data_IF_458157199203
#
_entry.id   IF_458157199203
#
_cell.length_a   1.000
_cell.length_b   1.000
_cell.length_c   1.000
_cell.angle_alpha   90.00
_cell.angle_beta   90.00
_cell.angle_gamma   90.00
#
_symmetry.space_group_name_H-M   'P 1'
#
loop_
_entity.id
_entity.type
_entity.pdbx_description
1 polymer ?
#
# COMPACT_ATOMS: atom_id res chain seq x y z
N UNK A 1 -46.78 -15.77 -18.25
CA UNK A 1 -45.67 -15.78 -19.02
C UNK A 1 -44.66 -14.20 -18.58
N UNK A 2 -45.27 -13.26 -18.40
CA UNK A 2 -44.67 -11.96 -18.22
C UNK A 2 -43.81 -11.95 -17.12
N UNK A 3 -44.03 -12.37 -15.76
CA UNK A 3 -43.44 -12.52 -14.55
C UNK A 3 -42.25 -13.55 -15.00
N UNK A 4 -42.00 -14.65 -15.92
CA UNK A 4 -41.00 -15.74 -15.89
C UNK A 4 -40.35 -14.36 -17.10
N UNK A 5 -40.38 -14.08 -17.85
CA UNK A 5 -40.13 -12.50 -19.05
C UNK A 5 -38.94 -11.87 -18.21
N UNK A 6 -39.25 -11.76 -17.75
CA UNK A 6 -38.87 -9.91 -16.23
C UNK A 6 -37.60 -10.78 -15.71
N UNK A 7 -38.10 -12.12 -14.60
CA UNK A 7 -37.09 -12.87 -13.97
C UNK A 7 -35.56 -13.08 -15.29
N UNK A 8 -36.12 -13.58 -16.04
CA UNK A 8 -35.36 -14.31 -16.92
C UNK A 8 -34.34 -12.93 -17.50
N UNK A 9 -34.77 -11.80 -18.02
CA UNK A 9 -34.59 -10.53 -17.92
C UNK A 9 -33.35 -10.09 -17.12
N UNK A 10 -34.02 -10.19 -16.14
CA UNK A 10 -32.95 -9.54 -15.05
C UNK A 10 -31.75 -10.75 -15.18
N UNK A 11 -32.11 -11.64 -14.74
CA UNK A 11 -31.12 -12.92 -15.03
C UNK A 11 -29.88 -12.45 -15.41
N UNK A 12 -30.24 -12.33 -17.07
CA UNK A 12 -29.66 -12.49 -17.86
C UNK A 12 -28.46 -11.16 -17.98
N UNK A 13 -29.26 -9.98 -17.73
CA UNK A 13 -28.58 -8.74 -17.27
C UNK A 13 -27.36 -8.85 -15.64
N UNK A 14 -27.97 -9.71 -15.41
CA UNK A 14 -26.89 -9.77 -13.75
C UNK A 14 -25.54 -10.00 -14.15
N UNK A 15 -25.78 -11.29 -15.17
CA UNK A 15 -24.84 -12.36 -15.30
C UNK A 15 -23.56 -11.10 -16.46
N UNK A 16 -24.37 -10.91 -17.54
CA UNK A 16 -23.87 -9.91 -18.53
C UNK A 16 -23.22 -8.80 -17.67
N UNK A 17 -23.57 -8.06 -16.70
CA UNK A 17 -22.96 -7.29 -16.15
C UNK A 17 -22.12 -7.83 -15.31
N UNK A 18 -22.18 -8.92 -14.63
CA UNK A 18 -20.71 -9.82 -13.88
C UNK A 18 -19.87 -10.16 -14.95
N UNK A 19 -19.82 -10.51 -16.46
CA UNK A 19 -18.96 -10.61 -17.23
C UNK A 19 -18.11 -9.76 -17.74
N UNK A 20 -18.87 -8.20 -17.93
CA UNK A 20 -18.59 -7.32 -18.15
C UNK A 20 -17.23 -6.78 -17.57
N UNK A 21 -17.63 -6.46 -15.31
CA UNK A 21 -16.81 -6.28 -15.14
C UNK A 21 -15.54 -6.71 -14.83
N UNK A 22 -15.75 -8.06 -15.41
CA UNK A 22 -14.60 -9.31 -15.46
C UNK A 22 -13.55 -8.97 -16.60
N UNK A 23 -14.44 -8.40 -17.42
CA UNK A 23 -13.11 -8.09 -18.47
C UNK A 23 -12.77 -6.69 -18.23
N UNK A 24 -13.38 -5.58 -17.87
CA UNK A 24 -12.64 -4.30 -17.42
C UNK A 24 -11.78 -4.17 -16.64
N UNK A 25 -11.82 -5.41 -15.55
CA UNK A 25 -11.00 -5.67 -14.77
C UNK A 25 -9.36 -5.98 -14.67
N UNK A 26 -9.26 -6.60 -16.39
CA UNK A 26 -8.23 -6.67 -16.90
C UNK A 26 -7.03 -5.82 -17.05
N UNK A 27 -7.68 -4.93 -18.19
CA UNK A 27 -6.61 -3.85 -18.55
C UNK A 27 -5.66 -3.03 -17.20
N UNK A 28 -6.42 -3.02 -16.14
CA UNK A 28 -6.00 -2.29 -15.33
C UNK A 28 -4.88 -3.00 -14.67
N UNK A 29 -4.75 -4.74 -14.55
CA UNK A 29 -3.85 -5.14 -13.77
C UNK A 29 -2.71 -5.47 -14.90
N UNK A 30 -3.24 -5.29 -15.99
CA UNK A 30 -1.94 -5.61 -16.89
C UNK A 30 -1.27 -4.16 -17.35
N UNK A 31 -1.99 -2.85 -16.74
CA UNK A 31 -1.37 -2.06 -16.70
C UNK A 31 -0.18 -1.86 -15.90
N UNK A 32 -0.58 -2.15 -14.37
CA UNK A 32 0.17 -2.52 -12.93
C UNK A 32 1.25 -3.21 -13.61
N UNK A 33 1.61 -4.04 -13.89
CA UNK A 33 2.14 -5.27 -14.25
C UNK A 33 3.43 -4.51 -15.47
N UNK A 34 2.82 -4.26 -15.94
CA UNK A 34 3.64 -2.89 -17.46
C UNK A 34 4.53 -2.47 -16.63
N UNK A 35 4.20 -1.22 -16.00
CA UNK A 35 4.77 -0.32 -15.11
C UNK A 35 5.67 -0.67 -14.43
N UNK A 36 5.51 -2.06 -13.31
CA UNK A 36 6.04 -2.45 -12.40
C UNK A 36 7.80 -3.03 -13.28
N UNK A 37 7.29 -3.72 -14.81
CA UNK A 37 8.48 -4.30 -15.65
C UNK A 37 8.94 -3.61 -16.24
N UNK A 38 8.56 -2.28 -16.13
CA UNK A 38 9.33 -0.73 -16.53
C UNK A 38 10.34 -0.42 -15.38
N UNK A 39 9.55 -0.18 -14.23
CA UNK A 39 10.64 -0.18 -12.80
C UNK A 39 11.80 -1.14 -12.80
N UNK A 40 11.17 -2.21 -12.25
CA UNK A 40 12.04 -3.71 -12.51
C UNK A 40 13.65 -3.35 -13.44
N UNK A 41 12.89 -2.82 -14.62
CA UNK A 41 14.19 -2.98 -16.12
C UNK A 41 14.67 -1.89 -15.82
N UNK A 42 14.38 -0.34 -15.70
CA UNK A 42 15.58 0.58 -15.19
C UNK A 42 16.21 0.05 -14.09
N UNK A 43 15.90 -0.17 -12.89
CA UNK A 43 16.36 -0.24 -11.61
C UNK A 43 17.21 -1.44 -11.51
N UNK A 44 17.14 -2.54 -12.55
CA UNK A 44 17.44 -3.78 -12.21
C UNK A 44 18.78 -4.06 -13.60
N UNK A 45 19.09 -3.13 -14.28
CA UNK A 45 20.06 -3.42 -15.86
C UNK A 45 20.85 -2.59 -15.67
N UNK A 46 20.49 -1.42 -15.78
CA UNK A 46 21.35 -0.55 -15.97
C UNK A 46 20.74 0.98 -15.08
N UNK A 47 21.04 1.06 -13.77
CA UNK A 47 20.61 2.06 -13.10
C UNK A 47 21.54 3.01 -13.54
N UNK A 48 21.08 4.23 -14.12
CA UNK A 48 22.05 5.83 -13.96
C UNK A 48 22.09 6.40 -13.17
N UNK A 49 23.27 7.05 -12.96
CA UNK A 49 23.11 8.43 -11.68
C UNK A 49 22.65 9.17 -11.77
N UNK A 50 21.14 9.19 -12.33
CA UNK A 50 20.22 10.41 -12.68
C UNK A 50 18.89 9.43 -10.92
N UNK A 51 18.99 7.98 -11.54
CA UNK A 51 17.97 7.12 -10.92
C UNK A 51 17.84 7.13 -9.09
N UNK A 52 19.79 6.61 -9.45
CA UNK A 52 20.38 6.65 -8.09
C UNK A 52 20.14 8.12 -6.95
N UNK A 53 19.94 9.22 -8.03
CA UNK A 53 19.94 10.67 -7.15
C UNK A 53 18.73 10.46 -6.68
N UNK A 54 17.30 10.37 -7.63
CA UNK A 54 15.91 9.98 -6.88
C UNK A 54 15.78 9.15 -5.61
N UNK A 55 16.10 7.78 -6.18
CA UNK A 55 16.27 6.90 -4.89
C UNK A 55 16.73 7.79 -3.24
N UNK A 56 18.02 8.62 -3.90
CA UNK A 56 18.91 8.93 -2.38
C UNK A 56 18.42 9.82 -2.20
N UNK A 57 17.08 10.77 -2.99
CA UNK A 57 16.53 11.85 -2.38
C UNK A 57 14.70 11.24 -1.76
N UNK A 58 14.32 10.11 -1.87
CA UNK A 58 13.02 9.24 -1.64
C UNK A 58 13.73 8.78 -0.57
N UNK A 59 14.67 8.41 -0.03
CA UNK A 59 15.06 7.71 1.45
C UNK A 59 15.43 8.48 2.47
N UNK A 60 16.22 9.59 1.94
CA UNK A 60 16.16 10.97 2.80
C UNK A 60 14.93 11.89 3.11
N UNK A 61 14.37 11.71 1.94
CA UNK A 61 12.77 12.35 2.22
C UNK A 61 11.97 11.52 3.66
N UNK A 62 11.97 10.32 3.57
CA UNK A 62 11.63 9.49 4.51
C UNK A 62 12.03 9.05 5.69
N UNK A 63 13.26 9.98 6.41
CA UNK A 63 14.41 9.33 7.17
C UNK A 63 14.92 8.34 7.55
N UNK A 64 14.89 7.50 6.23
CA UNK A 64 15.88 6.11 6.63
C UNK A 64 17.28 6.40 6.35
N UNK A 65 17.82 7.30 5.93
CA UNK A 65 19.15 7.41 5.77
C UNK A 65 20.22 8.27 7.12
N UNK A 66 20.93 7.27 7.07
CA UNK A 66 21.85 7.95 8.36
C UNK A 66 22.37 9.48 7.85
N UNK A 67 22.60 10.38 8.35
CA UNK A 67 23.28 11.45 7.92
C UNK A 67 25.22 11.61 8.40
N UNK A 68 25.18 11.11 6.78
CA UNK A 68 26.57 11.56 6.55
C UNK A 68 26.78 9.92 5.57
N UNK A 69 26.02 9.17 5.87
CA UNK A 69 26.29 7.63 5.01
C UNK A 69 26.20 7.45 3.52
N UNK A 70 27.17 7.41 3.11
CA UNK A 70 27.60 7.31 1.53
C UNK A 70 26.97 6.10 0.53
N UNK A 71 25.98 5.92 0.77
CA UNK A 71 25.25 5.06 -0.22
C UNK A 71 24.03 4.94 0.00
N UNK A 72 23.56 3.81 -0.38
CA UNK A 72 21.81 3.23 -0.53
C UNK A 72 21.89 2.16 0.21
N UNK A 73 21.23 2.02 1.48
CA UNK A 73 21.57 0.31 1.88
C UNK A 73 20.63 -0.56 1.16
N UNK A 74 20.96 -1.73 1.11
CA UNK A 74 20.33 -2.45 0.33
C UNK A 74 18.77 -2.70 0.93
N UNK A 75 18.15 -2.20 2.10
CA UNK A 75 16.98 -2.31 2.67
C UNK A 75 16.56 -1.01 2.04
N UNK A 76 17.22 0.07 2.05
CA UNK A 76 16.54 1.56 2.06
C UNK A 76 16.66 1.44 0.37
N UNK A 77 17.09 0.95 -0.46
CA UNK A 77 16.69 0.86 -2.12
C UNK A 77 15.41 -0.05 -2.28
N UNK A 78 15.50 -1.39 -1.12
CA UNK A 78 14.19 -2.31 -1.30
C UNK A 78 12.78 -1.35 -1.07
N UNK A 79 13.25 -0.32 -0.04
CA UNK A 79 12.12 0.12 0.25
C UNK A 79 11.58 1.61 -0.76
N UNK A 80 12.64 2.08 -1.28
CA UNK A 80 12.39 3.00 -2.24
C UNK A 80 11.79 2.68 -3.15
N UNK A 81 11.81 1.24 -3.78
CA UNK A 81 11.54 0.42 -4.69
C UNK A 81 9.77 0.09 -4.75
N UNK A 82 9.60 -0.65 -3.36
CA UNK A 82 8.18 -0.57 -3.43
C UNK A 82 7.32 0.45 -3.25
N UNK A 83 8.17 1.73 -2.86
CA UNK A 83 7.46 2.58 -3.12
C UNK A 83 7.02 3.19 -4.47
N UNK A 84 8.26 3.70 -4.98
CA UNK A 84 7.60 3.19 -6.51
C UNK A 84 7.04 2.25 -7.36
N UNK A 85 7.06 1.40 -6.95
CA UNK A 85 6.42 0.69 -7.10
C UNK A 85 4.76 0.73 -6.89
N UNK A 86 4.63 1.72 -6.13
CA UNK A 86 2.96 1.89 -5.48
C UNK A 86 2.59 0.47 -4.40
N UNK A 87 3.52 -0.13 -4.00
CA UNK A 87 2.74 -1.34 -3.41
C UNK A 87 3.18 -0.75 -1.92
N UNK A 88 3.56 0.12 -1.41
CA UNK A 88 3.69 0.60 0.02
C UNK A 88 3.61 2.50 -0.67
N UNK A 89 2.73 3.29 0.85
CA UNK A 89 2.79 4.32 0.65
C UNK A 89 3.63 4.76 1.57
N UNK A 90 3.97 6.54 1.85
CA UNK A 90 4.72 6.91 2.32
C UNK A 90 3.50 7.04 4.09
N UNK A 91 2.52 6.70 4.15
CA UNK A 91 1.94 6.52 5.53
C UNK A 91 2.16 5.23 6.21
N UNK A 92 2.53 4.00 5.07
CA UNK A 92 2.61 2.63 5.66
C UNK A 92 4.15 2.68 6.34
N UNK A 93 4.81 3.65 6.47
CA UNK A 93 6.38 4.02 6.41
C UNK A 93 6.23 4.61 7.68
N UNK A 94 5.68 5.45 7.86
CA UNK A 94 5.28 6.21 8.99
C UNK A 94 4.34 5.49 10.04
N UNK A 95 3.56 4.84 9.79
CA UNK A 95 2.74 3.73 10.73
C UNK A 95 4.05 2.58 11.43
N UNK A 96 4.83 1.91 10.58
CA UNK A 96 5.99 1.43 10.82
C UNK A 96 6.93 1.97 11.64
N UNK A 97 7.35 3.36 11.07
CA UNK A 97 8.17 4.09 12.20
C UNK A 97 7.72 4.10 13.69
N UNK A 98 6.32 4.51 13.77
CA UNK A 98 5.35 4.71 14.87
C UNK A 98 5.37 3.18 15.84
N UNK A 99 5.05 1.96 15.24
CA UNK A 99 5.26 1.03 15.63
C UNK A 99 6.56 0.80 16.47
N UNK A 100 7.38 0.79 15.93
CA UNK A 100 8.71 1.02 15.77
C UNK A 100 9.35 1.83 17.07
N UNK A 101 8.67 2.76 17.26
CA UNK A 101 8.99 3.87 18.39
C UNK A 101 8.69 3.65 19.54
N UNK A 102 7.35 3.20 19.71
CA UNK A 102 6.58 2.32 20.73
C UNK A 102 7.28 1.14 21.01
N UNK A 103 7.34 0.51 20.39
CA UNK A 103 8.18 -1.16 20.88
C UNK A 103 10.01 -0.07 21.34
N UNK A 104 10.68 0.63 20.95
CA UNK A 104 11.82 0.95 21.15
C UNK A 104 11.67 2.17 22.82
N UNK A 105 11.17 1.55 23.49
CA UNK A 105 11.52 2.20 25.12
C UNK A 105 12.79 2.97 25.48
N UNK A 106 13.58 2.02 25.26
CA UNK A 106 14.94 2.67 25.44
C UNK A 106 15.21 3.74 24.78
N UNK A 107 14.68 4.38 23.27
CA UNK A 107 15.76 5.08 22.15
C UNK A 107 16.15 5.38 21.91
N UNK A 108 16.89 4.39 21.97
CA UNK A 108 18.39 3.85 21.54
C UNK A 108 18.68 4.16 19.39
N UNK A 109 17.45 3.86 18.59
CA UNK A 109 17.52 3.52 17.43
C UNK A 109 17.73 2.50 17.05
N UNK A 110 17.25 1.31 17.81
CA UNK A 110 17.27 -0.41 17.71
C UNK A 110 16.64 -1.29 18.55
N UNK A 111 16.26 -1.97 17.97
CA UNK A 111 15.43 -2.90 18.93
C UNK A 111 15.96 -4.10 19.34
N UNK A 112 16.10 -4.23 20.61
CA UNK A 112 16.84 -5.09 21.19
C UNK A 112 16.33 -6.09 22.00
N UNK A 113 16.49 -7.10 22.59
CA UNK A 113 15.98 -8.29 23.73
C UNK A 113 15.44 -7.32 24.86
N UNK A 114 16.26 -6.45 25.11
CA UNK A 114 16.23 -5.40 25.85
C UNK A 114 14.40 -4.83 26.53
N UNK A 115 14.26 -4.44 24.91
CA UNK A 115 12.57 -3.72 24.50
C UNK A 115 11.99 -4.73 24.22
N UNK A 116 12.38 -5.78 24.12
CA UNK A 116 11.22 -7.09 23.71
C UNK A 116 10.32 -7.52 25.20
N UNK A 117 11.55 -7.69 26.40
CA UNK A 117 11.40 -7.77 27.61
C UNK A 117 10.33 -7.07 28.47
N UNK A 118 10.03 -5.85 28.41
CA UNK A 118 9.07 -5.08 29.08
C UNK A 118 8.03 -5.33 28.20
N UNK A 119 7.75 -5.78 27.06
CA UNK A 119 6.44 -5.63 26.51
C UNK A 119 5.44 -6.86 26.57
N UNK A 120 6.12 -7.95 27.65
CA UNK A 120 4.77 -8.99 27.55
C UNK A 120 3.82 -9.26 28.38
N UNK A 121 3.06 -7.96 28.28
CA UNK A 121 1.39 -7.59 28.62
C UNK A 121 0.82 -8.22 27.44
N UNK A 122 0.43 -8.94 27.38
CA UNK A 122 -0.53 -9.84 26.69
C UNK A 122 -1.38 -8.97 25.75
N UNK A 123 -1.66 -7.96 25.20
CA UNK A 123 -3.37 -8.04 24.74
C UNK A 123 -3.59 -8.88 23.74
N UNK A 124 -4.74 -9.52 23.86
CA UNK A 124 -5.19 -10.79 23.07
C UNK A 124 -5.66 -9.89 21.38
N UNK A 125 -4.45 -10.04 20.34
CA UNK A 125 -4.71 -9.64 18.80
C UNK A 125 -6.36 -10.59 19.10
N UNK A 126 -7.28 -9.72 19.08
CA UNK A 126 -8.83 -9.90 18.69
C UNK A 126 -8.73 -9.45 17.20
N UNK A 127 -9.14 -10.57 16.19
CA UNK A 127 -9.05 -10.73 14.68
C UNK A 127 -10.65 -10.49 14.59
N UNK A 128 -11.05 -9.12 14.63
CA UNK A 128 -12.57 -9.63 14.46
C UNK A 128 -12.83 -9.02 12.70
N UNK A 129 -12.58 -10.30 12.14
CA UNK A 129 -13.13 -10.73 10.80
C UNK A 129 -14.44 -10.53 10.48
N UNK A 130 -15.36 -9.41 9.80
CA UNK A 130 -16.44 -9.15 9.96
C UNK A 130 -16.30 -7.64 8.57
N UNK A 131 -16.75 -8.23 7.36
CA UNK A 131 -17.75 -8.37 6.63
C UNK A 131 -18.62 -7.37 7.14
N UNK A 132 -19.39 -6.70 5.86
CA UNK A 132 -20.69 -5.87 5.36
C UNK A 132 -20.69 -4.33 5.92
N UNK A 133 -21.45 -3.18 4.89
CA UNK A 133 -21.13 -2.81 3.68
C UNK A 133 -21.13 -1.21 3.97
N UNK A 134 -20.21 -0.55 3.05
CA UNK A 134 -20.83 0.99 3.18
C UNK A 134 -21.44 1.77 2.00
N UNK A 135 -23.05 2.00 3.07
CA UNK A 135 -23.95 2.67 2.70
C UNK A 135 -23.20 4.16 2.03
N UNK A 136 -23.90 4.73 1.08
CA UNK A 136 -23.40 6.09 0.15
C UNK A 136 -23.77 6.77 1.60
N UNK A 137 -23.14 7.81 2.30
CA UNK A 137 -23.05 9.22 2.76
C UNK A 137 -23.74 9.81 1.91
N UNK A 138 -25.22 10.44 2.24
CA UNK A 138 -26.21 11.61 1.73
C UNK A 138 -25.36 13.28 1.71
N UNK A 139 -25.00 13.35 0.47
CA UNK A 139 -25.11 14.60 -0.19
C UNK A 139 -25.47 16.03 0.85
N UNK A 140 -25.44 16.36 1.80
CA UNK A 140 -25.86 17.43 2.04
C UNK A 140 -25.78 19.31 2.01
N UNK A 141 -26.25 19.15 0.83
CA UNK A 141 -26.71 21.03 0.01
C UNK A 141 -26.84 21.55 1.00
N UNK A 142 -26.46 22.70 1.42
CA UNK A 142 -27.33 23.61 1.74
C UNK A 142 -26.13 24.84 2.25
N UNK A 143 -25.93 26.01 1.56
CA UNK A 143 -26.00 27.31 2.28
C UNK A 143 -24.85 27.56 3.00
N UNK A 144 -23.75 28.38 2.62
CA UNK A 144 -24.06 30.10 1.85
C UNK A 144 -22.74 30.48 1.91
N UNK A 145 -22.34 31.17 1.50
CA UNK A 145 -21.66 32.52 1.03
C UNK A 145 -20.93 32.57 -0.40
#
# INVERSE_FOLDING_TARGET
>A
GRVFACAYIFVGSLLTARILAMIVSIPISNRQKRLEQRILRQFGRNMGHSDYRTIQQTVRGLGLGAAGMSGVHKAEFAIAMLLSLGRIQESDIADCFEAFNDLNKTRNGRLNSADLTESTVFLPYHRTSSSSPRAPASYNRSFML
#
